data_IF_039843193870
#
_entry.id   IF_039843193870
#
_cell.length_a   1.000
_cell.length_b   1.000
_cell.length_c   1.000
_cell.angle_alpha   90.00
_cell.angle_beta   90.00
_cell.angle_gamma   90.00
#
_symmetry.space_group_name_H-M   'P 1'
#
loop_
_entity.id
_entity.type
_entity.pdbx_description
1 polymer ?
#
# COMPACT_ATOMS: atom_id res chain seq x y z
N UNK A 1 -3.71 -13.05 14.19
CA UNK A 1 -4.74 -12.51 13.27
C UNK A 1 -4.11 -11.00 13.33
N UNK A 2 -3.68 -10.17 13.74
CA UNK A 2 -2.74 -8.99 13.29
C UNK A 2 -1.86 -9.34 12.29
N UNK A 3 -0.89 -9.95 12.20
CA UNK A 3 0.08 -10.04 10.87
C UNK A 3 -0.72 -10.18 9.42
N UNK A 4 -1.90 -10.71 9.41
CA UNK A 4 -2.79 -11.34 8.53
C UNK A 4 -3.28 -9.79 8.10
N UNK A 5 -4.16 -8.80 9.01
CA UNK A 5 -4.27 -7.97 9.09
C UNK A 5 -3.23 -6.78 8.30
N UNK A 6 -2.46 -6.64 8.80
CA UNK A 6 -1.13 -6.06 8.41
C UNK A 6 -0.54 -6.11 7.10
N UNK A 7 -0.71 -7.42 7.05
CA UNK A 7 -0.27 -7.93 5.20
C UNK A 7 -1.32 -6.97 4.62
N UNK A 8 -2.66 -7.35 4.73
CA UNK A 8 -3.95 -6.59 3.59
C UNK A 8 -3.59 -5.30 3.58
N UNK A 9 -3.40 -4.59 4.68
CA UNK A 9 -3.22 -3.65 4.60
C UNK A 9 -1.95 -2.67 3.93
N UNK A 10 -0.75 -3.23 4.08
CA UNK A 10 0.08 -3.52 3.59
C UNK A 10 0.06 -3.76 1.82
N UNK A 11 -0.42 -4.37 0.97
CA UNK A 11 -1.13 -4.58 0.16
C UNK A 11 -1.79 -3.65 -0.48
N UNK A 12 -2.80 -3.20 0.24
CA UNK A 12 -4.18 -2.34 -0.41
C UNK A 12 -3.14 -1.01 -0.42
N UNK A 13 -2.13 -0.74 0.75
CA UNK A 13 -1.65 0.79 0.73
C UNK A 13 -0.41 0.60 -0.27
N UNK A 14 0.09 -0.38 -1.04
CA UNK A 14 1.26 -0.83 -2.19
C UNK A 14 0.63 -0.51 -3.44
N UNK A 15 -0.74 -0.94 -3.70
CA UNK A 15 -1.12 -1.05 -4.89
C UNK A 15 -2.25 0.17 -4.94
N UNK A 16 -2.49 0.77 -4.18
CA UNK A 16 -3.28 2.14 -4.08
C UNK A 16 -4.45 2.17 -3.88
N UNK A 17 -5.02 1.08 -3.63
CA UNK A 17 -5.92 1.03 -3.29
C UNK A 17 -6.71 2.19 -1.97
N UNK A 18 -7.56 2.50 -2.03
CA UNK A 18 -7.68 3.71 -0.52
C UNK A 18 -9.64 2.65 -0.51
N UNK A 19 -10.68 1.79 -0.89
CA UNK A 19 -11.08 1.26 -0.48
C UNK A 19 -10.72 0.22 0.45
N UNK A 20 -9.90 -0.55 -0.69
CA UNK A 20 -9.36 -1.86 0.06
C UNK A 20 -8.84 -1.43 1.19
N UNK A 21 -7.72 -0.60 1.24
CA UNK A 21 -6.94 -0.06 2.53
C UNK A 21 -7.84 0.56 3.48
N UNK A 22 -9.04 1.07 3.19
CA UNK A 22 -9.94 1.77 4.47
C UNK A 22 -10.70 0.31 5.07
N UNK A 23 -11.15 -0.37 4.50
CA UNK A 23 -11.72 -2.26 4.94
C UNK A 23 -10.42 -2.88 5.93
N UNK A 24 -9.04 -3.11 4.75
CA UNK A 24 -8.12 -3.73 5.70
C UNK A 24 -7.54 -3.21 7.03
N UNK A 25 -7.84 -1.18 6.97
CA UNK A 25 -7.38 -0.93 8.39
C UNK A 25 -8.68 -1.09 9.25
N UNK A 26 -9.70 -1.15 9.12
CA UNK A 26 -10.82 -1.57 10.43
C UNK A 26 -10.44 -2.77 11.22
N UNK A 27 -9.98 -3.36 10.17
CA UNK A 27 -10.02 -4.72 10.38
C UNK A 27 -8.34 -5.21 11.57
N UNK A 28 -7.31 -3.93 11.03
CA UNK A 28 -6.39 -4.52 12.12
C UNK A 28 -6.17 -3.28 12.82
N UNK A 29 -7.46 -2.59 13.24
CA UNK A 29 -7.87 -1.66 13.84
C UNK A 29 -8.52 -2.71 15.32
N UNK A 30 -9.19 -3.52 15.00
CA UNK A 30 -9.58 -4.46 16.17
C UNK A 30 -8.88 -5.56 16.45
N UNK A 31 -8.13 -6.20 15.38
CA UNK A 31 -6.83 -7.50 15.73
C UNK A 31 -6.02 -6.63 16.39
N UNK A 32 -5.20 -5.51 16.29
CA UNK A 32 -4.08 -5.23 17.47
C UNK A 32 -4.43 -4.64 18.61
N UNK A 33 -5.77 -4.30 18.81
CA UNK A 33 -6.53 -3.94 20.63
C UNK A 33 -6.15 -5.54 21.13
N UNK A 34 -6.25 -7.00 20.59
CA UNK A 34 -5.89 -8.12 21.52
C UNK A 34 -4.75 -8.51 21.52
N UNK A 35 -3.62 -7.86 20.90
CA UNK A 35 -2.53 -8.30 20.87
C UNK A 35 -1.51 -7.51 21.40
N UNK A 36 -0.83 -7.80 22.56
CA UNK A 36 0.43 -7.33 22.77
C UNK A 36 1.43 -6.77 21.65
N UNK A 37 2.25 -5.74 22.20
CA UNK A 37 3.52 -5.04 21.27
C UNK A 37 4.54 -5.95 21.41
N UNK A 38 5.21 -7.17 21.19
CA UNK A 38 5.87 -7.98 21.24
C UNK A 38 7.05 -7.58 20.12
N UNK A 39 8.27 -8.66 19.75
CA UNK A 39 9.07 -8.32 19.06
C UNK A 39 8.75 -8.63 17.44
N UNK A 40 7.82 -9.88 17.93
CA UNK A 40 7.45 -10.37 16.42
C UNK A 40 5.88 -9.22 15.89
N UNK A 41 5.68 -9.00 17.14
CA UNK A 41 4.14 -8.04 16.39
C UNK A 41 4.87 -6.67 15.55
N UNK A 42 6.57 -6.06 15.44
CA UNK A 42 6.82 -5.29 15.48
C UNK A 42 6.67 -4.75 13.48
N UNK A 43 6.96 -6.13 12.69
CA UNK A 43 6.77 -5.86 11.28
C UNK A 43 5.30 -5.16 11.44
N UNK A 44 3.96 -6.31 11.90
CA UNK A 44 3.12 -5.53 11.93
C UNK A 44 2.24 -3.98 12.15
N UNK A 45 3.43 -3.63 13.00
CA UNK A 45 2.88 -2.28 13.97
C UNK A 45 3.17 -1.62 13.25
N UNK A 46 4.56 -1.59 12.78
CA UNK A 46 5.43 -0.59 11.18
C UNK A 46 4.80 -0.41 10.52
N UNK A 47 3.64 -1.53 9.55
CA UNK A 47 3.22 -1.14 8.54
C UNK A 47 2.03 -1.04 8.93
N UNK A 48 1.48 -0.75 9.78
CA UNK A 48 0.44 -0.07 10.05
C UNK A 48 0.54 1.15 10.51
N UNK A 49 1.54 1.83 10.84
CA UNK A 49 2.34 3.28 11.11
C UNK A 49 2.29 4.05 9.80
N UNK A 50 2.91 3.47 8.71
CA UNK A 50 2.68 4.03 7.17
C UNK A 50 1.59 3.86 6.71
N UNK A 51 0.66 2.91 6.96
CA UNK A 51 -0.89 3.40 6.38
C UNK A 51 -1.29 4.20 7.16
N UNK A 52 -1.37 4.36 8.64
CA UNK A 52 -2.41 5.55 9.33
C UNK A 52 -1.70 6.85 8.66
N UNK A 53 0.08 7.46 8.74
CA UNK A 53 0.09 8.34 8.26
C UNK A 53 -0.73 8.75 6.71
N UNK A 54 -0.75 7.63 5.59
CA UNK A 54 -1.68 7.53 4.40
C UNK A 54 -3.01 8.00 4.74
N UNK A 55 -3.39 7.76 5.80
CA UNK A 55 -4.97 8.06 6.15
C UNK A 55 -4.96 8.76 7.04
N UNK A 56 -4.65 9.62 7.58
CA UNK A 56 -4.51 10.70 9.12
C UNK A 56 -4.91 10.53 10.08
N UNK A 57 -4.31 9.04 10.24
CA UNK A 57 -4.68 8.13 11.82
C UNK A 57 -3.74 8.02 12.92
N UNK A 58 -2.52 8.79 12.44
CA UNK A 58 -1.35 8.86 12.93
C UNK A 58 -1.18 8.97 14.71
N UNK A 59 -2.17 9.86 15.16
CA UNK A 59 -2.69 10.14 16.29
C UNK A 59 -3.34 8.58 17.44
N UNK A 60 -4.49 7.66 16.52
CA UNK A 60 -4.92 6.89 17.04
C UNK A 60 -3.36 5.34 16.85
N UNK A 61 -2.70 5.04 16.41
CA UNK A 61 -1.44 3.92 16.03
C UNK A 61 -0.39 4.87 17.48
N UNK A 62 -0.34 5.69 17.79
CA UNK A 62 0.67 6.24 18.63
C UNK A 62 1.02 5.60 19.72
N UNK A 63 0.19 5.13 20.38
CA UNK A 63 0.28 4.13 21.91
C UNK A 63 0.91 3.03 21.19
N UNK A 64 0.70 2.35 20.24
CA UNK A 64 0.97 1.00 20.01
C UNK A 64 2.68 1.27 19.66
N UNK A 65 3.12 2.17 18.67
CA UNK A 65 4.13 2.79 18.77
C UNK A 65 5.42 3.24 19.72
N UNK A 66 4.59 3.84 20.68
CA UNK A 66 5.35 4.19 21.90
C UNK A 66 5.53 2.89 22.61
N UNK A 67 4.54 2.03 22.35
CA UNK A 67 4.98 0.51 23.56
C UNK A 67 6.06 -0.54 22.46
N UNK A 68 6.28 0.08 21.46
CA UNK A 68 7.50 -0.90 20.67
C UNK A 68 9.08 -0.09 20.62
N UNK A 69 8.28 1.36 20.78
CA UNK A 69 10.14 2.10 20.71
C UNK A 69 10.41 1.59 22.18
N UNK A 70 9.51 1.78 23.60
CA UNK A 70 9.87 1.29 24.54
C UNK A 70 10.67 0.28 24.85
N UNK A 71 9.88 -0.55 23.89
CA UNK A 71 10.44 -2.28 23.76
C UNK A 71 12.02 -2.32 23.45
N UNK A 72 12.16 -1.69 21.75
CA UNK A 72 13.14 -1.60 21.32
C UNK A 72 14.14 -0.61 22.18
N UNK A 73 14.40 0.38 23.18
CA UNK A 73 15.25 0.45 23.74
C UNK A 73 15.12 -0.05 25.21
N UNK A 74 14.68 -0.70 25.87
CA UNK A 74 14.85 -2.22 27.08
C UNK A 74 15.89 -2.83 26.22
N UNK A 75 15.87 -3.45 25.14
CA UNK A 75 16.32 -4.72 24.18
C UNK A 75 17.99 -3.91 24.04
N UNK A 76 17.99 -2.22 24.03
CA UNK A 76 19.24 -1.86 24.25
C UNK A 76 19.36 -1.92 22.30
N UNK A 77 18.46 -1.28 21.60
CA UNK A 77 18.24 -1.20 19.94
C UNK A 77 19.11 -2.14 18.93
N UNK A 78 18.04 -3.85 19.24
CA UNK A 78 19.24 -4.43 18.53
C UNK A 78 18.94 -4.73 16.68
N UNK A 79 19.86 -4.33 16.21
CA UNK A 79 19.91 -3.53 14.78
C UNK A 79 18.81 -4.80 14.02
N UNK A 80 18.28 -5.67 14.27
CA UNK A 80 17.78 -6.95 13.16
C UNK A 80 16.21 -6.21 13.31
N UNK A 81 16.11 -5.39 14.91
CA UNK A 81 14.38 -5.53 14.88
C UNK A 81 14.32 -4.23 14.89
N UNK A 82 15.06 -3.21 15.36
CA UNK A 82 15.28 -1.82 15.39
C UNK A 82 15.18 -1.29 13.87
N UNK A 83 16.19 -1.82 13.05
CA UNK A 83 16.38 -0.83 11.35
C UNK A 83 15.18 -1.36 10.75
N UNK A 84 14.61 -2.03 10.64
CA UNK A 84 12.80 -2.33 10.03
C UNK A 84 12.33 -1.33 10.47
N UNK A 85 12.30 -0.93 11.82
CA UNK A 85 11.28 0.16 12.18
C UNK A 85 11.64 1.20 12.09
N UNK A 86 13.03 1.82 12.31
CA UNK A 86 13.48 2.84 11.43
C UNK A 86 12.89 3.57 10.17
N UNK A 87 13.10 2.20 9.30
CA UNK A 87 12.64 2.33 8.21
C UNK A 87 11.12 2.37 7.88
N UNK A 88 10.49 2.11 8.97
CA UNK A 88 8.85 2.37 8.64
C UNK A 88 8.42 3.09 8.99
N UNK A 89 9.17 4.48 10.49
CA UNK A 89 9.21 5.77 11.05
C UNK A 89 9.81 6.57 9.62
N UNK A 90 10.23 6.75 8.85
CA UNK A 90 11.36 7.34 7.51
C UNK A 90 10.02 7.61 6.47
N UNK A 91 9.51 6.27 6.56
CA UNK A 91 8.20 6.08 5.24
C UNK A 91 7.26 6.76 5.96
N UNK A 92 6.23 6.59 7.02
CA UNK A 92 5.73 7.37 7.40
C UNK A 92 6.08 9.10 7.95
N UNK A 93 7.19 9.47 7.62
CA UNK A 93 7.36 10.72 8.13
C UNK A 93 7.28 11.18 6.30
N UNK A 94 7.67 10.49 5.68
CA UNK A 94 7.45 10.99 3.82
C UNK A 94 6.21 11.12 3.93
N UNK A 95 5.27 10.01 4.04
CA UNK A 95 3.66 9.88 3.36
C UNK A 95 2.89 11.47 4.28
N UNK A 96 3.38 11.55 5.38
CA UNK A 96 2.66 12.88 6.08
C UNK A 96 3.52 13.90 5.86
N UNK A 97 4.73 14.02 5.26
CA UNK A 97 5.02 15.47 4.83
C UNK A 97 5.68 15.67 5.51
N UNK A 98 6.32 15.04 6.42
CA UNK A 98 7.32 15.44 7.69
C UNK A 98 8.59 15.33 7.56
N UNK A 99 9.29 15.29 6.51
CA UNK A 99 10.68 14.98 6.54
C UNK A 99 11.34 15.33 7.51
N UNK A 100 11.53 16.00 8.57
CA UNK A 100 12.27 16.82 9.41
C UNK A 100 12.08 15.43 10.69
N UNK A 101 10.84 14.57 10.83
CA UNK A 101 10.57 13.33 11.65
C UNK A 101 11.74 12.48 11.36
N UNK A 102 12.26 12.50 9.91
CA UNK A 102 12.90 10.91 9.67
C UNK A 102 14.13 11.51 10.16
N UNK A 103 14.78 12.40 10.35
CA UNK A 103 16.53 12.44 11.07
C UNK A 103 16.35 11.98 12.37
N UNK A 104 16.48 11.79 12.84
CA UNK A 104 16.93 10.61 14.38
C UNK A 104 16.92 9.61 13.49
N UNK A 105 15.54 9.07 12.86
CA UNK A 105 15.84 7.15 12.52
C UNK A 105 16.74 7.08 11.67
N UNK A 106 17.21 8.23 10.50
CA UNK A 106 18.27 7.75 9.95
C UNK A 106 19.55 7.85 10.24
N UNK A 107 19.95 8.56 11.32
CA UNK A 107 21.03 8.47 12.35
C UNK A 107 21.04 7.60 12.45
N UNK A 108 19.71 6.40 13.13
CA UNK A 108 20.12 5.11 13.94
C UNK A 108 20.29 4.05 12.95
N UNK A 109 19.83 4.26 11.61
CA UNK A 109 20.18 3.17 10.95
C UNK A 109 21.74 3.60 10.51
N UNK A 110 22.18 4.72 10.59
CA UNK A 110 23.60 4.80 10.01
C UNK A 110 24.52 4.44 10.82
N UNK A 111 24.14 4.64 11.95
CA UNK A 111 25.05 3.69 13.62
C UNK A 111 24.89 2.34 13.35
N UNK A 112 23.74 1.78 13.00
CA UNK A 112 23.54 0.58 13.00
C UNK A 112 24.14 -0.07 11.45
N UNK A 113 24.57 0.42 10.67
CA UNK A 113 25.25 0.08 9.40
C UNK A 113 26.47 -0.80 9.46
N UNK A 114 27.64 -0.88 10.56
CA UNK A 114 28.64 -1.47 10.50
C UNK A 114 28.52 -3.06 11.37
N UNK A 115 27.35 -3.10 12.07
CA UNK A 115 27.02 -4.73 12.70
C UNK A 115 26.12 -5.30 11.75
N UNK A 116 25.19 -4.73 10.92
CA UNK A 116 23.84 -4.53 10.45
C UNK A 116 24.11 -3.92 8.44
N UNK A 117 24.75 -4.61 7.79
CA UNK A 117 24.87 -4.01 6.55
C UNK A 117 23.44 -3.86 5.45
N UNK A 118 22.08 -4.07 5.89
CA UNK A 118 20.84 -3.92 5.28
C UNK A 118 20.58 -2.31 5.96
N UNK A 119 20.91 -1.96 7.08
CA UNK A 119 20.70 -0.74 7.71
C UNK A 119 22.08 0.36 6.63
N UNK A 120 22.93 0.11 6.20
CA UNK A 120 23.16 1.41 5.54
C UNK A 120 22.65 1.27 4.19
N UNK A 121 21.78 0.71 3.24
CA UNK A 121 21.16 0.81 2.35
C UNK A 121 20.24 1.43 2.65
N UNK A 122 19.22 0.98 4.16
CA UNK A 122 18.71 1.90 4.43
C UNK A 122 18.36 3.39 4.36
N UNK A 123 19.36 3.38 5.08
CA UNK A 123 19.81 4.71 5.42
C UNK A 123 20.20 5.86 4.32
N UNK A 124 21.17 4.99 3.39
CA UNK A 124 21.45 5.97 2.20
C UNK A 124 20.22 6.06 1.42
N UNK A 125 18.89 5.24 1.31
CA UNK A 125 18.02 5.15 0.26
C UNK A 125 17.20 6.43 1.27
N UNK A 126 17.08 6.73 2.62
CA UNK A 126 16.43 7.41 3.29
C UNK A 126 16.64 9.01 3.16
N UNK A 127 18.13 8.93 2.81
CA UNK A 127 18.56 10.32 3.05
C UNK A 127 18.31 10.48 1.48
N UNK A 128 18.22 10.02 0.23
CA UNK A 128 18.39 10.54 -1.06
C UNK A 128 16.69 10.75 -1.17
N UNK A 129 15.34 10.22 -0.22
CA UNK A 129 14.40 10.06 -0.39
C UNK A 129 14.22 12.01 0.67
N UNK A 130 14.95 12.25 1.65
CA UNK A 130 14.81 13.17 2.25
C UNK A 130 14.76 14.06 1.24
N UNK A 131 16.07 14.42 0.41
CA UNK A 131 16.79 15.11 -0.48
C UNK A 131 15.56 15.58 -1.44
N UNK A 132 15.05 14.05 -2.43
CA UNK A 132 13.94 14.24 -3.34
C UNK A 132 12.87 15.12 -2.55
N UNK A 133 12.51 14.61 -1.37
CA UNK A 133 11.84 15.62 -1.22
C UNK A 133 11.77 16.95 -0.72
N UNK A 134 12.92 17.56 -0.42
CA UNK A 134 13.10 18.62 -0.45
C UNK A 134 13.39 19.20 -1.81
N UNK A 135 13.05 18.68 -2.93
CA UNK A 135 13.45 19.13 -3.98
C UNK A 135 14.96 18.80 -4.85
N UNK A 136 15.76 18.40 -4.01
CA UNK A 136 16.89 18.03 -4.33
C UNK A 136 17.07 16.79 -5.56
N UNK A 137 16.74 16.76 -6.27
CA UNK A 137 16.91 15.53 -7.29
C UNK A 137 17.98 15.23 -8.44
N UNK A 138 18.97 14.49 -7.68
CA UNK A 138 20.13 13.71 -8.38
C UNK A 138 19.59 12.80 -9.11
N UNK A 139 19.35 12.13 -10.10
CA UNK A 139 18.78 11.10 -10.80
C UNK A 139 19.45 9.74 -11.02
N UNK A 140 20.89 10.05 -11.10
CA UNK A 140 21.69 8.86 -10.94
C UNK A 140 22.35 8.18 -9.46
N UNK A 141 21.90 9.36 -8.33
CA UNK A 141 21.94 9.02 -6.86
C UNK A 141 20.74 8.35 -6.79
N UNK A 142 19.80 8.58 -7.05
CA UNK A 142 17.77 8.16 -7.07
C UNK A 142 17.92 6.18 -7.27
N UNK A 143 18.09 6.66 -8.54
CA UNK A 143 18.72 5.37 -9.53
C UNK A 143 19.24 4.43 -8.81
N UNK A 144 20.66 4.70 -8.12
CA UNK A 144 21.21 3.96 -7.56
C UNK A 144 20.78 3.25 -6.43
N UNK A 145 20.27 4.53 -5.36
CA UNK A 145 19.32 4.35 -4.04
C UNK A 145 18.41 2.89 -4.32
N UNK A 146 17.38 3.28 -5.54
CA UNK A 146 16.48 2.64 -5.64
C UNK A 146 16.74 0.68 -6.17
N UNK A 147 18.00 1.33 -6.86
CA UNK A 147 18.25 -0.59 -7.69
C UNK A 147 19.04 -1.11 -5.84
N UNK A 148 19.89 -0.22 -5.17
CA UNK A 148 20.32 -0.97 -3.58
C UNK A 148 18.84 -1.28 -3.09
N UNK A 149 17.70 -1.00 -2.63
CA UNK A 149 16.94 -0.86 -2.06
C UNK A 149 16.27 -2.71 -2.39
N UNK A 150 15.91 -2.49 -4.03
CA UNK A 150 15.44 -3.42 -4.70
C UNK A 150 16.25 -4.81 -4.11
N UNK A 151 17.24 -4.94 -4.31
CA UNK A 151 18.40 -6.00 -4.11
C UNK A 151 18.38 -6.51 -2.83
N UNK A 152 17.49 -5.69 -2.01
CA UNK A 152 17.51 -6.56 -0.54
C UNK A 152 15.74 -6.48 -0.27
N UNK A 153 15.17 -6.64 -1.20
CA UNK A 153 13.65 -7.03 -1.27
C UNK A 153 12.63 -6.01 -1.06
N UNK A 154 13.30 -4.83 -0.72
CA UNK A 154 11.94 -3.55 -0.84
C UNK A 154 11.35 -2.76 -2.42
N UNK A 155 11.36 -3.88 -2.99
CA UNK A 155 10.75 -3.63 -4.65
C UNK A 155 9.98 -2.60 -4.57
N UNK A 156 9.14 -2.32 -3.79
CA UNK A 156 8.12 -1.36 -3.81
C UNK A 156 8.90 -0.06 -3.24
N UNK A 157 9.36 0.13 -2.68
CA UNK A 157 9.84 0.97 -1.80
C UNK A 157 11.47 2.31 -2.76
N UNK A 158 11.45 1.02 -3.68
CA UNK A 158 12.28 1.40 -4.43
C UNK A 158 11.67 2.13 -5.75
N UNK A 159 10.25 1.28 -6.21
CA UNK A 159 9.56 2.09 -7.25
C UNK A 159 9.18 3.34 -6.59
N UNK A 160 8.38 3.04 -5.77
CA UNK A 160 8.47 4.24 -4.63
C UNK A 160 9.34 5.89 -4.85
N UNK A 161 10.39 5.39 -4.28
CA UNK A 161 11.86 6.42 -4.14
C UNK A 161 11.66 7.41 -5.84
N UNK A 162 11.89 6.32 -6.91
CA UNK A 162 12.40 6.60 -7.84
C UNK A 162 11.21 7.69 -8.53
N UNK A 163 9.81 6.90 -8.53
CA UNK A 163 8.25 7.45 -8.91
C UNK A 163 8.46 8.97 -8.12
N UNK A 164 8.47 9.19 -6.85
CA UNK A 164 8.45 10.45 -6.14
C UNK A 164 9.66 11.63 -6.82
N UNK A 165 10.36 11.13 -7.17
CA UNK A 165 11.86 11.81 -7.63
C UNK A 165 11.33 12.40 -8.86
N UNK A 166 10.33 11.36 -10.09
CA UNK A 166 10.13 12.06 -11.34
C UNK A 166 9.26 13.38 -10.99
N UNK A 167 8.18 12.70 -10.00
CA UNK A 167 7.11 14.31 -10.04
C UNK A 167 7.69 15.27 -9.41
N UNK A 168 9.03 15.18 -8.93
CA UNK A 168 9.37 16.75 -8.08
C UNK A 168 10.44 17.57 -9.09
N UNK A 169 10.96 16.43 -10.25
CA UNK A 169 12.12 16.97 -10.92
C UNK A 169 11.38 18.04 -12.50
N UNK A 170 11.51 19.03 -12.24
CA UNK A 170 11.05 20.14 -13.60
C UNK A 170 11.61 19.40 -14.51
N UNK A 171 12.48 18.90 -15.00
CA UNK A 171 13.34 18.29 -16.03
C UNK A 171 12.35 16.55 -16.78
N UNK A 172 12.24 17.64 -18.22
CA UNK A 172 10.75 16.20 -18.44
C UNK A 172 11.79 15.02 -19.23
N UNK A 173 12.99 15.53 -19.16
CA UNK A 173 14.17 14.20 -19.52
C UNK A 173 14.31 13.13 -18.13
N UNK A 174 15.07 14.18 -17.37
CA UNK A 174 15.06 13.02 -16.07
C UNK A 174 13.58 12.66 -15.39
N UNK A 175 12.53 13.36 -15.72
CA UNK A 175 11.14 12.61 -15.27
C UNK A 175 11.02 11.32 -16.09
N UNK A 176 10.95 11.29 -17.52
CA UNK A 176 11.10 10.08 -17.73
C UNK A 176 11.81 8.64 -17.56
N UNK A 177 13.06 9.19 -17.48
CA UNK A 177 14.48 8.40 -17.17
C UNK A 177 13.82 7.69 -15.62
N UNK A 178 13.86 8.71 -14.61
CA UNK A 178 13.03 8.20 -13.06
C UNK A 178 11.95 7.43 -13.31
N UNK A 179 10.97 7.78 -14.19
CA UNK A 179 9.65 6.91 -14.52
C UNK A 179 9.87 5.53 -15.37
N UNK A 180 11.00 5.28 -15.77
CA UNK A 180 11.06 4.29 -16.39
C UNK A 180 12.19 3.18 -15.45
N UNK A 181 12.84 4.05 -14.78
CA UNK A 181 13.64 3.21 -13.51
C UNK A 181 12.70 2.78 -12.71
N UNK A 182 11.57 3.64 -12.44
CA UNK A 182 10.46 2.97 -11.58
C UNK A 182 9.32 2.07 -11.62
N UNK A 183 9.30 2.44 -12.85
CA UNK A 183 8.50 1.02 -13.63
C UNK A 183 9.58 -0.47 -13.78
N UNK A 184 10.50 -0.30 -13.92
CA UNK A 184 11.57 -1.46 -13.96
C UNK A 184 11.74 -1.98 -12.70
N UNK A 185 11.24 -1.28 -11.75
CA UNK A 185 11.66 -1.98 -10.15
C UNK A 185 10.34 -2.24 -9.81
N UNK A 186 9.24 -2.05 -9.83
CA UNK A 186 7.79 -2.21 -9.48
C UNK A 186 7.65 -4.29 -9.85
N UNK A 187 7.54 -4.86 -8.52
CA UNK A 187 7.16 -6.08 -8.50
C UNK A 187 6.05 -6.41 -9.56
N UNK A 188 6.08 -7.83 -9.91
CA UNK A 188 4.93 -7.94 -10.69
C UNK A 188 3.82 -8.45 -10.04
N UNK A 189 2.38 -7.70 -9.78
CA UNK A 189 1.47 -7.99 -9.49
C UNK A 189 0.58 -8.91 -9.95
N UNK A 190 0.87 -10.26 -9.91
CA UNK A 190 -0.38 -11.69 -10.09
C UNK A 190 0.32 -12.39 -11.66
N UNK A 191 1.19 -13.30 -11.33
CA UNK A 191 1.84 -14.03 -12.53
C UNK A 191 3.23 -14.27 -12.05
N UNK A 192 3.71 -14.86 -10.51
CA UNK A 192 4.56 -15.82 -10.68
C UNK A 192 4.82 -17.09 -10.96
N UNK A 193 5.20 -17.68 -11.81
CA UNK A 193 5.16 -19.45 -11.43
C UNK A 193 6.11 -19.32 -10.29
N UNK A 194 5.59 -19.59 -8.74
CA UNK A 194 6.66 -20.19 -8.09
C UNK A 194 6.44 -20.68 -6.84
N UNK A 195 5.00 -20.80 -6.10
CA UNK A 195 4.99 -21.26 -4.91
C UNK A 195 3.71 -22.65 -5.53
N UNK A 196 3.18 -22.55 -5.92
CA UNK A 196 2.13 -24.02 -6.96
C UNK A 196 2.88 -25.09 -7.46
N UNK A 197 4.39 -24.73 -8.30
CA UNK A 197 5.38 -25.22 -8.92
C UNK A 197 6.07 -26.14 -7.88
N UNK A 198 6.53 -25.47 -6.82
CA UNK A 198 7.49 -25.98 -5.92
C UNK A 198 7.26 -26.61 -5.05
N UNK A 199 5.62 -26.77 -4.87
CA UNK A 199 5.17 -27.61 -4.07
C UNK A 199 4.46 -29.27 -4.56
N UNK A 200 4.58 -28.61 -6.26
CA UNK A 200 4.85 -30.22 -6.77
C UNK A 200 6.13 -30.98 -7.05
N UNK A 201 6.74 -30.48 -6.45
CA UNK A 201 8.15 -31.40 -6.43
C UNK A 201 8.56 -32.46 -5.88
N UNK A 202 8.59 -33.72 -5.60
CA UNK A 202 7.96 -35.09 -5.02
C UNK A 202 9.13 -34.74 -3.65
N UNK A 203 8.15 -35.04 -2.25
CA UNK A 203 8.57 -35.07 -1.15
C UNK A 203 8.04 -35.27 -0.13
N UNK A 204 7.46 -36.49 -0.64
CA UNK A 204 5.87 -37.75 0.45
C UNK A 204 6.99 -38.15 1.49
N UNK A 205 5.98 -38.10 2.56
CA UNK A 205 5.82 -38.31 4.10
C UNK A 205 6.97 -37.35 4.95
N UNK A 206 5.69 -37.15 6.15
CA UNK A 206 5.16 -37.21 6.99
C UNK A 206 4.22 -36.61 7.67
N UNK A 207 3.52 -37.17 8.77
CA UNK A 207 2.43 -36.89 9.21
C UNK A 207 1.27 -36.24 8.62
N UNK A 208 0.19 -37.30 8.35
CA UNK A 208 -0.73 -37.47 7.78
C UNK A 208 -1.79 -37.76 9.31
N UNK A 209 -2.57 -36.94 10.40
CA UNK A 209 -3.22 -37.43 11.38
C UNK A 209 -4.04 -36.33 11.74
N UNK A 210 -5.04 -36.27 11.17
CA UNK A 210 -6.30 -35.21 11.60
C UNK A 210 -7.52 -35.48 11.07
N UNK A 211 -8.85 -35.28 12.21
CA UNK A 211 -10.04 -35.90 11.61
C UNK A 211 -10.80 -35.10 10.92
N UNK A 212 -12.32 -35.68 10.25
CA UNK A 212 -13.02 -34.96 9.33
C UNK A 212 -13.66 -33.81 9.96
N UNK A 213 -13.26 -32.51 9.32
CA UNK A 213 -14.65 -31.51 9.50
C UNK A 213 -15.97 -31.64 8.77
N UNK A 214 -17.02 -31.58 9.30
CA UNK A 214 -18.14 -31.38 8.87
C UNK A 214 -18.00 -30.28 8.04
N UNK A 215 -18.93 -29.97 6.54
CA UNK A 215 -18.88 -28.97 5.54
C UNK A 215 -19.73 -27.57 6.60
N UNK A 216 -18.98 -26.85 6.25
CA UNK A 216 -19.78 -25.38 6.44
C UNK A 216 -19.66 -25.05 5.25
N UNK A 217 -20.15 -24.43 4.38
CA UNK A 217 -20.90 -23.60 3.58
C UNK A 217 -19.83 -22.72 3.18
N UNK A 218 -19.47 -22.42 1.58
CA UNK A 218 -19.33 -20.91 1.42
C UNK A 218 -20.35 -20.57 1.02
N UNK A 219 -20.56 -19.11 1.20
CA UNK A 219 -21.56 -18.51 0.40
C UNK A 219 -20.80 -18.96 -1.12
N UNK A 220 -21.58 -19.41 -1.88
CA UNK A 220 -21.50 -18.99 -3.36
C UNK A 220 -21.78 -17.59 -4.05
N UNK A 221 -20.30 -17.45 -4.94
CA UNK A 221 -20.48 -15.89 -5.74
C UNK A 221 -21.94 -16.64 -7.10
N UNK A 222 -22.55 -15.86 -7.01
CA UNK A 222 -23.44 -16.15 -8.71
C UNK A 222 -22.66 -15.77 -9.60
N UNK A 223 -21.91 -16.55 -10.45
CA UNK A 223 -21.67 -16.42 -11.28
C UNK A 223 -22.90 -16.77 -12.43
N UNK A 224 -23.67 -15.77 -12.73
CA UNK A 224 -24.40 -15.65 -13.84
C UNK A 224 -24.33 -14.43 -15.10
N UNK A 225 -24.16 -15.22 -15.79
CA UNK A 225 -24.49 -14.41 -17.37
C UNK A 225 -25.83 -13.00 -17.18
N UNK A 226 -25.69 -12.26 -16.97
CA UNK A 226 -27.00 -11.30 -16.97
C UNK A 226 -26.31 -10.13 -15.48
N UNK A 227 -26.59 -8.99 -16.24
CA UNK A 227 -26.72 -7.69 -16.02
C UNK A 227 -25.50 -7.05 -15.05
N UNK A 228 -24.43 -6.70 -15.42
CA UNK A 228 -23.10 -5.89 -14.45
C UNK A 228 -24.03 -5.31 -13.30
N UNK A 229 -24.11 -5.03 -12.11
CA UNK A 229 -24.41 -4.53 -11.91
C UNK A 229 -23.95 -3.61 -10.72
N UNK A 230 -24.25 -2.88 -11.08
CA UNK A 230 -23.39 -1.70 -10.01
C UNK A 230 -23.21 -1.52 -8.33
N UNK A 231 -22.28 -1.49 -7.99
CA UNK A 231 -22.70 -1.58 -5.90
C UNK A 231 -23.51 0.02 -5.86
N UNK A 232 -23.76 -0.36 -4.35
CA UNK A 232 -24.61 0.81 -4.32
C UNK A 232 -23.92 2.26 -4.67
N UNK A 233 -22.67 2.40 -3.86
CA UNK A 233 -21.69 3.32 -4.04
C UNK A 233 -21.71 4.20 -5.74
N UNK A 234 -21.63 3.04 -5.92
CA UNK A 234 -21.31 3.12 -7.92
C UNK A 234 -22.90 3.76 -8.40
N UNK A 235 -23.61 3.34 -7.81
CA UNK A 235 -25.13 3.79 -8.57
C UNK A 235 -25.24 4.81 -7.93
N UNK A 236 -24.77 5.28 -6.60
CA UNK A 236 -25.29 7.03 -6.00
C UNK A 236 -24.45 7.79 -6.96
N UNK A 237 -22.91 7.40 -7.38
CA UNK A 237 -22.49 8.10 -8.05
C UNK A 237 -22.68 8.25 -9.74
N UNK A 238 -23.32 7.09 -10.17
CA UNK A 238 -23.39 6.95 -11.71
C UNK A 238 -25.06 7.75 -11.82
N UNK A 239 -26.07 7.64 -10.84
CA UNK A 239 -27.00 8.90 -10.77
C UNK A 239 -26.49 10.31 -11.04
N UNK A 240 -25.96 10.70 -10.08
CA UNK A 240 -25.27 12.24 -10.33
C UNK A 240 -24.41 12.66 -11.50
N UNK A 241 -24.06 11.28 -12.03
CA UNK A 241 -23.16 11.89 -12.97
C UNK A 241 -23.67 11.57 -14.41
N UNK A 242 -25.05 11.32 -14.40
CA UNK A 242 -25.91 10.54 -15.28
C UNK A 242 -26.53 12.08 -15.80
N UNK A 243 -27.24 13.02 -14.43
CA UNK A 243 -27.64 14.15 -14.49
C UNK A 243 -26.40 15.00 -14.98
N UNK A 244 -25.20 14.88 -15.28
CA UNK A 244 -24.39 15.87 -15.47
C UNK A 244 -23.86 17.08 -14.51
N UNK A 245 -23.85 16.30 -13.64
CA UNK A 245 -22.97 17.35 -12.34
C UNK A 245 -21.73 16.60 -12.90
N UNK A 246 -20.98 18.16 -12.51
CA UNK A 246 -19.28 17.59 -12.53
C UNK A 246 -18.61 16.92 -11.85
N UNK A 247 -17.39 16.21 -11.36
CA UNK A 247 -17.01 15.42 -10.41
C UNK A 247 -16.78 16.06 -9.09
N UNK A 248 -16.76 17.48 -8.87
CA UNK A 248 -16.53 18.49 -7.86
C UNK A 248 -17.96 18.04 -7.30
N UNK A 249 -19.00 18.58 -8.35
CA UNK A 249 -20.62 18.55 -7.79
C UNK A 249 -20.89 17.13 -6.62
N UNK A 250 -20.50 16.26 -7.85
CA UNK A 250 -21.03 14.79 -7.36
C UNK A 250 -20.05 14.58 -5.85
N UNK A 251 -18.83 15.40 -5.70
CA UNK A 251 -18.10 14.94 -4.59
C UNK A 251 -18.53 15.80 -3.15
N UNK A 252 -19.00 16.99 -3.43
CA UNK A 252 -20.07 17.98 -3.14
C UNK A 252 -20.99 16.97 -2.12
N UNK A 253 -21.86 16.88 -2.75
CA UNK A 253 -23.29 16.21 -2.81
C UNK A 253 -22.98 14.67 -2.16
N UNK A 254 -21.86 14.18 -2.13
CA UNK A 254 -21.36 12.75 -1.71
C UNK A 254 -20.41 12.74 -0.70
N UNK A 255 -20.08 13.96 0.04
CA UNK A 255 -19.37 14.37 1.01
C UNK A 255 -17.89 13.32 0.36
N UNK A 256 -17.30 13.20 -0.81
CA UNK A 256 -16.42 12.82 -0.85
C UNK A 256 -15.71 13.45 -1.81
N UNK A 257 -14.18 12.93 -1.94
CA UNK A 257 -13.41 14.18 -2.96
C UNK A 257 -13.72 14.00 -3.93
N UNK A 258 -12.94 15.06 -5.78
CA UNK A 258 -13.57 14.96 -6.88
C UNK A 258 -12.68 13.82 -7.53
N UNK A 259 -11.48 13.80 -6.84
CA UNK A 259 -10.71 12.54 -7.44
C UNK A 259 -11.07 11.20 -6.65
N UNK A 260 -12.19 11.08 -5.63
CA UNK A 260 -12.61 9.68 -5.42
C UNK A 260 -13.83 9.66 -6.21
N UNK A 261 -14.84 10.29 -6.77
CA UNK A 261 -15.37 10.49 -7.95
C UNK A 261 -15.03 9.69 -9.26
N UNK A 262 -13.96 10.33 -9.64
CA UNK A 262 -12.74 10.37 -10.75
C UNK A 262 -12.56 8.62 -10.70
N UNK A 263 -12.42 7.99 -9.48
CA UNK A 263 -11.77 6.23 -8.86
C UNK A 263 -12.92 5.73 -9.14
N UNK A 264 -14.35 5.78 -8.80
CA UNK A 264 -15.30 5.39 -9.06
C UNK A 264 -15.77 5.22 -10.33
N UNK A 265 -15.72 6.48 -11.36
CA UNK A 265 -15.81 6.56 -12.69
C UNK A 265 -15.18 5.61 -13.25
N UNK A 266 -13.99 5.54 -13.19
CA UNK A 266 -12.51 4.78 -13.95
C UNK A 266 -13.11 3.45 -13.52
N UNK A 267 -13.90 2.70 -12.34
CA UNK A 267 -13.58 1.28 -12.04
C UNK A 267 -15.32 1.10 -12.42
N UNK A 268 -16.80 1.99 -12.93
CA UNK A 268 -17.24 1.35 -13.44
C UNK A 268 -17.19 1.54 -15.31
N UNK A 269 -15.94 2.16 -15.61
CA UNK A 269 -16.11 2.18 -16.71
C UNK A 269 -15.05 0.80 -17.16
N UNK A 270 -14.20 0.66 -16.26
CA UNK A 270 -13.66 -1.09 -16.97
C UNK A 270 -14.42 -2.03 -16.27
N UNK A 271 -15.68 -2.23 -15.26
CA UNK A 271 -16.64 -2.78 -14.81
C UNK A 271 -17.46 -3.21 -16.46
N UNK A 272 -17.95 -2.28 -16.70
CA UNK A 272 -18.89 -1.97 -18.10
C UNK A 272 -18.26 -1.89 -19.39
N UNK A 273 -17.06 -1.97 -19.62
CA UNK A 273 -16.04 -2.51 -20.16
C UNK A 273 -16.35 -1.32 -21.49
N UNK A 274 -17.27 0.14 -21.23
CA UNK A 274 -17.30 1.11 -22.31
C UNK A 274 -15.60 1.78 -22.76
N UNK A 275 -15.23 1.47 -23.61
CA UNK A 275 -14.33 2.30 -24.60
C UNK A 275 -14.39 3.43 -24.97
N UNK A 276 -16.15 4.02 -25.14
CA UNK A 276 -15.77 6.19 -25.06
C UNK A 276 -16.33 6.28 -23.92
N UNK A 277 -16.55 7.85 -23.46
CA UNK A 277 -17.21 8.38 -22.85
C UNK A 277 -18.76 8.44 -23.11
N UNK A 278 -18.88 8.04 -24.07
CA UNK A 278 -20.33 8.33 -24.63
C UNK A 278 -21.15 6.96 -24.66
N UNK A 279 -20.37 5.73 -24.79
CA UNK A 279 -20.42 4.25 -24.16
C UNK A 279 -20.84 4.12 -22.65
N UNK A 280 -19.88 4.43 -22.39
CA UNK A 280 -20.25 4.97 -20.47
C UNK A 280 -21.36 5.67 -20.47
N UNK A 281 -21.90 6.45 -20.68
CA UNK A 281 -23.05 7.30 -20.43
C UNK A 281 -24.44 5.99 -20.88
N UNK A 282 -24.54 5.78 -22.16
CA UNK A 282 -25.21 5.06 -22.21
C UNK A 282 -25.53 3.86 -21.58
N UNK A 283 -24.42 3.05 -21.29
CA UNK A 283 -24.13 1.90 -20.20
C UNK A 283 -24.86 2.36 -18.43
N UNK A 284 -24.68 3.12 -18.38
CA UNK A 284 -24.84 3.62 -16.76
C UNK A 284 -26.72 3.94 -16.88
N UNK A 285 -26.91 4.63 -18.00
CA UNK A 285 -28.35 4.79 -18.31
C UNK A 285 -29.26 3.69 -18.00
N UNK A 286 -28.90 3.06 -18.70
CA UNK A 286 -29.62 0.94 -19.48
C UNK A 286 -29.28 0.57 -17.62
N UNK A 287 -28.02 0.83 -16.94
CA UNK A 287 -27.78 0.06 -15.69
C UNK A 287 -28.50 0.57 -14.67
N UNK A 288 -28.88 1.63 -14.75
CA UNK A 288 -29.94 2.49 -14.03
C UNK A 288 -31.78 2.27 -13.80
N UNK A 289 -31.79 2.27 -15.43
CA UNK A 289 -33.23 1.75 -15.87
C UNK A 289 -33.55 0.32 -15.74
N UNK A 290 -32.68 -0.36 -14.96
CA UNK A 290 -33.31 -1.86 -14.97
C UNK A 290 -33.52 -2.22 -13.86
N UNK A 291 -33.40 -1.36 -12.37
CA UNK A 291 -33.82 -1.22 -11.02
C UNK A 291 -34.78 -0.13 -11.20
N UNK A 292 -35.39 0.26 -12.11
CA UNK A 292 -36.92 1.08 -11.83
C UNK A 292 -38.14 0.20 -12.09
#
# INVERSE_FOLDING_TARGET
ELTAAAIEVGLARREGDLGALGVAWQRARQAIVRHPVDLFALHAVGELAVAAARLGEGGWIAPHLNEAWALLERLGQPALWAAPMHWYAVQAASLADRPADAAGHIAILEAAAPSYPQAAVLAAAARCWMRVMAGQVDAAEVEAAARRLHSIGHAWDASRLAGQAAVRTGDRALMSSLMSVARSLRPAVGGGPGLTEALSGEGGALLSDSPPAMPMARPAEPTGFGGIALSDREREVAALLVTGLTYKEIGERLFISAKTVEHHVARMRQRLGAGSRGELFSQLRAALDTDA
#
